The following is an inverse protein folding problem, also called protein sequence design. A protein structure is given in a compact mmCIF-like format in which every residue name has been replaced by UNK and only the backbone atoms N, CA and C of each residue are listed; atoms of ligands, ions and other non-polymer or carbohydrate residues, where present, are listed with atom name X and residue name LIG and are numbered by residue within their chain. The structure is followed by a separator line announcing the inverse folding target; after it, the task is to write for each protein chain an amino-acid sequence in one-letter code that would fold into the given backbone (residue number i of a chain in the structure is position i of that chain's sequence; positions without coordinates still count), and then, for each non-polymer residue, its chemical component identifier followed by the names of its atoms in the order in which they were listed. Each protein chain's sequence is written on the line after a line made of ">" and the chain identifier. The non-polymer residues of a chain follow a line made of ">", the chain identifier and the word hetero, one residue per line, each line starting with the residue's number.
data_IF_659577015717
#
_entry.id   IF_659577015717
#
_cell.length_a   1.000
_cell.length_b   1.000
_cell.length_c   1.000
_cell.angle_alpha   90.00
_cell.angle_beta   90.00
_cell.angle_gamma   90.00
#
_symmetry.space_group_name_H-M   'P 1'
#
loop_
_entity.id
_entity.type
_entity.pdbx_description
1 polymer ?
#
# COMPACT_ATOMS: atom_id res chain seq x y z
N UNK A 1 -0.04 19.24 7.11
CA UNK A 1 0.80 17.94 6.35
C UNK A 1 1.53 17.23 7.28
N UNK A 2 1.16 16.08 7.47
CA UNK A 2 2.07 15.10 8.49
C UNK A 2 2.63 14.05 7.95
N UNK A 3 3.62 14.48 6.98
CA UNK A 3 3.97 13.30 6.49
C UNK A 3 4.72 12.33 7.40
N UNK A 4 4.06 10.86 7.09
CA UNK A 4 4.38 9.53 7.70
C UNK A 4 6.15 9.06 6.83
N UNK A 5 6.91 10.16 7.98
CA UNK A 5 8.43 9.32 7.23
C UNK A 5 7.89 7.61 7.26
N UNK A 6 8.73 6.49 6.84
CA UNK A 6 9.22 5.12 7.54
C UNK A 6 10.18 5.12 7.36
N UNK A 7 10.29 4.56 8.44
CA UNK A 7 12.09 4.41 9.13
C UNK A 7 12.45 3.12 9.56
N UNK A 8 13.49 2.69 8.59
CA UNK A 8 13.77 1.21 8.64
C UNK A 8 15.12 1.35 9.76
N UNK A 9 14.57 0.64 11.01
CA UNK A 9 16.15 0.72 12.04
C UNK A 9 16.61 -0.65 12.10
N UNK A 10 17.63 -0.77 10.91
CA UNK A 10 18.78 -1.64 11.36
C UNK A 10 19.55 -1.47 12.58
N UNK A 11 19.50 -2.63 13.32
CA UNK A 11 19.75 -3.31 15.07
C UNK A 11 20.95 -3.96 14.44
N UNK A 12 22.18 -3.76 15.13
CA UNK A 12 23.30 -4.21 15.49
C UNK A 12 23.31 -6.07 15.98
N UNK A 13 23.98 -6.74 15.43
CA UNK A 13 23.50 -8.32 15.42
C UNK A 13 23.53 -8.70 17.49
N UNK A 14 22.69 -9.22 17.32
CA UNK A 14 22.32 -9.39 18.73
C UNK A 14 23.08 -10.36 19.53
N UNK A 15 24.33 -11.13 18.61
CA UNK A 15 24.94 -12.23 19.04
C UNK A 15 26.68 -11.59 19.79
N UNK A 16 26.45 -10.23 19.44
CA UNK A 16 27.56 -9.68 20.21
C UNK A 16 27.06 -8.81 22.03
N UNK A 17 26.26 -8.84 22.49
CA UNK A 17 25.59 -8.26 23.37
C UNK A 17 25.61 -8.94 24.80
N UNK A 18 25.54 -8.11 25.77
CA UNK A 18 25.69 -9.02 27.22
C UNK A 18 23.83 -8.75 27.30
N UNK A 19 23.20 -9.41 28.30
CA UNK A 19 21.44 -9.73 27.91
C UNK A 19 21.33 -8.67 29.02
N UNK A 20 21.60 -7.70 29.51
CA UNK A 20 21.05 -6.66 30.01
C UNK A 20 21.15 -5.31 29.08
N UNK A 21 22.46 -5.25 28.24
CA UNK A 21 22.42 -4.33 27.50
C UNK A 21 21.37 -4.51 26.49
N UNK A 22 20.92 -5.29 25.92
CA UNK A 22 20.44 -5.80 24.66
C UNK A 22 18.50 -5.49 25.27
N UNK A 23 17.98 -6.00 26.45
CA UNK A 23 17.22 -5.56 26.85
C UNK A 23 16.69 -3.55 26.99
N UNK A 24 17.43 -3.46 27.70
CA UNK A 24 17.37 -1.62 28.09
C UNK A 24 17.51 -1.24 26.63
N UNK A 25 18.55 -1.09 25.92
CA UNK A 25 18.61 -1.16 24.45
C UNK A 25 17.39 -1.37 23.45
N UNK A 26 16.89 -2.26 23.41
CA UNK A 26 15.57 -2.57 22.53
C UNK A 26 14.71 -1.86 23.07
N UNK A 27 14.12 -1.88 24.34
CA UNK A 27 12.81 -1.41 25.02
C UNK A 27 13.52 0.24 24.83
N UNK A 28 14.42 0.43 25.45
CA UNK A 28 14.44 2.65 24.29
C UNK A 28 14.14 2.45 22.90
N UNK A 29 14.77 1.47 22.16
CA UNK A 29 14.13 1.64 20.94
C UNK A 29 13.05 1.45 20.45
N UNK A 30 12.16 0.65 21.21
CA UNK A 30 10.74 0.19 20.88
C UNK A 30 9.74 1.50 21.37
N UNK A 31 9.76 2.09 22.65
CA UNK A 31 9.73 3.36 23.05
C UNK A 31 9.23 4.40 22.37
N UNK A 32 10.93 4.94 21.90
CA UNK A 32 11.29 5.89 20.99
C UNK A 32 10.72 6.16 19.25
N UNK A 33 10.84 5.01 18.91
CA UNK A 33 9.92 4.55 17.25
C UNK A 33 8.41 3.95 17.67
N UNK A 34 8.01 3.13 18.35
CA UNK A 34 7.29 3.17 18.24
C UNK A 34 6.66 1.84 16.88
N UNK A 35 7.37 0.97 16.97
CA UNK A 35 7.56 0.13 15.56
C UNK A 35 6.39 -1.00 15.09
N UNK A 36 5.57 -0.35 14.12
CA UNK A 36 4.45 -1.44 13.59
C UNK A 36 4.89 -3.03 13.05
N UNK A 37 6.37 -2.90 12.87
CA UNK A 37 6.67 -4.72 12.65
C UNK A 37 8.01 -4.64 13.41
N UNK A 38 8.49 -5.76 14.05
CA UNK A 38 9.54 -6.59 14.29
C UNK A 38 10.10 -7.19 12.98
N UNK A 39 11.23 -7.67 12.32
CA UNK A 39 11.58 -8.20 11.65
C UNK A 39 13.35 -9.00 12.09
N UNK A 40 13.09 -10.14 12.80
CA UNK A 40 13.82 -10.71 13.58
C UNK A 40 14.72 -11.57 12.51
N UNK A 41 15.83 -11.62 11.86
CA UNK A 41 16.21 -12.63 11.46
C UNK A 41 17.43 -13.19 11.70
N UNK A 42 17.61 -14.61 11.27
CA UNK A 42 18.51 -15.97 11.77
C UNK A 42 18.99 -16.33 10.65
N UNK A 43 20.26 -16.66 10.42
CA UNK A 43 20.81 -17.60 9.79
C UNK A 43 21.02 -19.55 10.23
N UNK A 44 20.67 -20.07 9.23
CA UNK A 44 20.91 -21.29 9.72
C UNK A 44 22.22 -21.60 10.43
N UNK A 45 22.35 -22.06 11.45
CA UNK A 45 24.00 -21.75 12.20
C UNK A 45 24.41 -20.99 13.21
N UNK A 46 23.86 -19.79 12.91
CA UNK A 46 23.93 -18.66 13.31
C UNK A 46 22.48 -18.37 14.91
N UNK A 47 22.73 -19.37 15.75
CA UNK A 47 21.87 -19.46 16.69
C UNK A 47 21.89 -18.22 18.16
N UNK A 48 21.39 -16.98 17.67
CA UNK A 48 21.19 -16.23 18.55
C UNK A 48 20.68 -16.98 20.29
N UNK A 49 20.59 -16.49 21.31
CA UNK A 49 20.46 -17.25 22.45
C UNK A 49 19.02 -17.28 22.36
N UNK A 50 18.64 -18.18 22.47
CA UNK A 50 16.75 -18.26 22.32
C UNK A 50 15.94 -17.56 23.50
N UNK A 51 17.09 -17.31 24.57
CA UNK A 51 16.10 -16.19 25.44
C UNK A 51 15.79 -14.98 25.32
N UNK A 52 16.66 -14.51 24.39
CA UNK A 52 16.79 -13.13 24.38
C UNK A 52 15.25 -12.67 23.11
N UNK A 53 15.14 -14.33 22.16
CA UNK A 53 14.32 -14.21 21.32
C UNK A 53 13.50 -14.02 21.63
N UNK A 54 13.10 -15.29 22.66
CA UNK A 54 11.43 -15.27 23.58
C UNK A 54 11.60 -13.91 24.01
N UNK A 55 11.86 -13.56 24.81
CA UNK A 55 12.15 -12.50 25.70
C UNK A 55 11.41 -10.95 24.29
N UNK A 56 12.20 -10.81 23.40
CA UNK A 56 12.02 -9.65 22.43
C UNK A 56 10.53 -9.98 21.74
N UNK A 57 10.26 -11.38 21.65
CA UNK A 57 8.79 -11.85 21.17
C UNK A 57 7.70 -11.64 21.76
N UNK A 58 7.97 -11.59 22.79
CA UNK A 58 7.15 -11.50 24.45
C UNK A 58 6.97 -9.71 24.71
N UNK A 59 7.96 -8.70 24.24
CA UNK A 59 7.77 -7.68 24.62
C UNK A 59 7.04 -7.17 22.71
N UNK A 60 6.75 -7.43 22.02
CA UNK A 60 6.55 -6.67 20.85
C UNK A 60 4.80 -7.47 20.98
N UNK A 61 4.59 -8.72 21.83
CA UNK A 61 2.85 -8.76 21.99
C UNK A 61 2.35 -8.19 23.08
N UNK A 62 3.51 -7.67 23.77
CA UNK A 62 2.66 -6.63 25.15
C UNK A 62 2.39 -5.27 24.37
N UNK A 63 3.40 -5.04 23.71
CA UNK A 63 2.87 -3.36 23.13
C UNK A 63 2.58 -3.72 21.62
N UNK A 64 1.58 -5.26 21.27
CA UNK A 64 1.37 -4.89 20.09
C UNK A 64 1.53 -4.62 18.92
N UNK A 65 3.54 -5.01 18.79
CA UNK A 65 4.11 -4.52 17.41
C UNK A 65 4.16 -6.29 16.90
N UNK A 66 3.54 -6.21 15.59
CA UNK A 66 3.65 -7.43 15.00
C UNK A 66 5.23 -7.84 14.90
N UNK A 67 5.19 -9.22 14.55
CA UNK A 67 6.49 -9.60 15.08
C UNK A 67 6.77 -10.70 13.99
N UNK A 68 7.65 -10.36 12.63
CA UNK A 68 8.37 -11.65 11.31
C UNK A 68 9.16 -11.94 12.08
N UNK A 69 9.17 -13.10 12.26
CA UNK A 69 10.45 -14.24 12.63
C UNK A 69 11.36 -15.09 10.91
N UNK A 70 12.24 -14.52 10.57
CA UNK A 70 12.70 -14.77 9.88
C UNK A 70 13.85 -15.73 9.66
N UNK A 71 13.97 -16.99 9.00
CA UNK A 71 15.17 -17.70 8.83
C UNK A 71 15.88 -16.85 7.17
N UNK A 72 16.86 -16.54 7.32
CA UNK A 72 17.68 -16.16 6.06
C UNK A 72 18.19 -17.67 5.76
N UNK A 73 18.85 -17.34 4.09
CA UNK A 73 19.83 -17.97 3.50
C UNK A 73 18.70 -19.36 3.61
N UNK A 74 17.60 -19.38 3.21
CA UNK A 74 16.54 -20.69 2.76
C UNK A 74 17.11 -21.88 2.32
N UNK A 75 17.84 -21.66 1.58
CA UNK A 75 18.79 -22.84 0.88
C UNK A 75 20.09 -23.55 1.38
N UNK A 76 20.66 -22.33 2.39
CA UNK A 76 22.40 -23.00 2.74
C UNK A 76 21.72 -23.74 4.24
N UNK A 77 22.46 -25.20 4.25
CA UNK A 77 22.78 -25.60 5.57
C UNK A 77 21.69 -26.90 6.12
N UNK A 78 21.78 -27.41 6.90
CA UNK A 78 21.13 -28.68 7.00
C UNK A 78 20.02 -28.31 7.96
N UNK A 79 20.44 -27.44 8.92
CA UNK A 79 19.55 -27.05 10.27
C UNK A 79 18.63 -25.84 9.57
N UNK A 80 17.88 -25.43 8.59
CA UNK A 80 16.91 -24.86 8.62
C UNK A 80 15.37 -24.59 9.03
N UNK A 81 15.00 -25.46 8.83
CA UNK A 81 14.03 -25.93 9.36
C UNK A 81 13.85 -26.36 11.01
N UNK A 82 15.57 -26.46 11.37
CA UNK A 82 15.29 -26.44 13.39
C UNK A 82 15.24 -25.05 13.51
N UNK A 83 15.36 -24.08 12.98
CA UNK A 83 15.31 -22.38 12.74
C UNK A 83 13.67 -22.23 12.83
N UNK A 84 13.16 -22.72 11.50
CA UNK A 84 11.53 -22.42 11.33
C UNK A 84 10.89 -23.42 12.95
N UNK A 85 11.60 -24.40 13.26
CA UNK A 85 10.43 -25.21 13.96
C UNK A 85 10.80 -24.20 15.62
N UNK A 86 12.05 -23.87 16.06
CA UNK A 86 12.46 -23.23 16.97
C UNK A 86 11.79 -21.75 17.46
N UNK A 87 11.47 -21.36 16.04
CA UNK A 87 10.51 -19.88 16.31
C UNK A 87 8.71 -20.47 15.93
N UNK A 88 8.52 -21.30 15.76
CA UNK A 88 6.87 -21.81 15.51
C UNK A 88 6.87 -22.03 17.16
N UNK A 89 7.95 -22.70 17.91
CA UNK A 89 8.06 -23.44 19.82
C UNK A 89 8.18 -22.07 20.20
N UNK A 90 8.65 -20.75 20.51
CA UNK A 90 8.87 -19.69 21.02
C UNK A 90 7.33 -19.21 20.52
N UNK A 91 6.63 -19.01 19.61
CA UNK A 91 5.39 -18.42 19.27
C UNK A 91 4.27 -19.69 19.76
N UNK A 92 4.53 -20.62 19.68
CA UNK A 92 3.73 -21.59 20.35
C UNK A 92 3.72 -21.22 21.81
N UNK A 93 4.61 -20.83 22.54
CA UNK A 93 4.44 -20.33 24.14
C UNK A 93 4.24 -19.49 24.34
N UNK A 94 4.46 -18.36 23.70
CA UNK A 94 3.96 -16.94 24.28
C UNK A 94 1.88 -16.55 23.49
N UNK A 95 1.50 -17.79 22.67
CA UNK A 95 0.80 -17.99 21.98
C UNK A 95 -0.35 -18.64 22.26
N UNK A 96 -0.48 -19.83 22.96
CA UNK A 96 -0.63 -20.91 23.42
C UNK A 96 -2.17 -21.20 22.63
N UNK A 97 -2.76 -20.66 22.76
CA UNK A 97 -4.42 -20.47 21.75
C UNK A 97 -4.19 -20.16 20.64
N UNK A 98 -3.32 -19.26 19.86
CA UNK A 98 -3.45 -19.37 18.17
C UNK A 98 -2.80 -20.46 17.81
N UNK A 99 -3.43 -21.14 16.93
CA UNK A 99 -3.33 -21.89 15.83
C UNK A 99 -2.67 -21.86 14.35
N UNK A 100 -1.36 -22.15 14.15
CA UNK A 100 -0.76 -21.46 13.32
C UNK A 100 -1.67 -21.88 11.71
N UNK A 101 -1.65 -21.31 11.10
CA UNK A 101 -1.92 -21.32 9.43
C UNK A 101 -0.50 -21.38 8.40
N UNK A 102 -0.36 -22.67 7.65
CA UNK A 102 0.75 -21.95 7.01
C UNK A 102 0.00 -21.93 5.64
N UNK A 103 0.75 -20.75 4.85
CA UNK A 103 0.08 -20.04 3.18
C UNK A 103 1.45 -19.89 2.93
N UNK A 104 2.02 -20.65 1.70
CA UNK A 104 2.95 -20.10 0.85
C UNK A 104 4.34 -20.09 1.02
N UNK A 105 4.29 -20.72 2.00
CA UNK A 105 5.90 -21.06 2.98
C UNK A 105 5.63 -19.83 4.16
N UNK A 106 4.81 -19.51 4.74
CA UNK A 106 4.49 -18.76 5.45
C UNK A 106 3.79 -18.97 6.20
N UNK A 107 3.96 -19.51 7.78
CA UNK A 107 3.48 -19.70 8.76
C UNK A 107 2.75 -18.31 9.59
N UNK A 108 1.36 -18.29 9.59
CA UNK A 108 1.09 -17.15 10.41
C UNK A 108 0.37 -17.50 11.73
N UNK A 109 0.46 -16.74 12.21
CA UNK A 109 -0.22 -16.53 14.08
C UNK A 109 -0.63 -15.66 13.69
N UNK A 110 -1.85 -15.76 13.06
CA UNK A 110 -3.19 -14.44 12.99
C UNK A 110 -2.57 -13.19 13.15
N UNK A 111 -2.83 -11.95 13.35
CA UNK A 111 -2.91 -10.84 12.98
C UNK A 111 -0.88 -10.44 13.96
N UNK A 112 -0.72 -11.32 14.73
CA UNK A 112 0.41 -10.46 16.08
C UNK A 112 1.42 -11.57 15.22
N UNK A 113 2.02 -12.22 14.55
CA UNK A 113 3.71 -12.97 14.43
C UNK A 113 3.25 -13.62 12.69
N UNK A 114 4.42 -13.62 12.41
CA UNK A 114 4.60 -15.13 10.91
C UNK A 114 5.90 -15.46 11.37
N UNK A 115 6.19 -16.72 10.57
CA UNK A 115 7.40 -17.18 10.76
C UNK A 115 7.71 -17.78 8.88
N UNK A 116 8.58 -17.52 8.32
CA UNK A 116 9.17 -17.34 7.31
C UNK A 116 10.80 -17.98 6.77
N UNK A 117 11.16 -18.55 5.27
CA UNK A 117 12.34 -18.31 5.19
C UNK A 117 12.37 -17.50 3.79
N UNK A 118 13.40 -17.01 3.90
CA UNK A 118 13.68 -15.72 2.91
C UNK A 118 15.38 -16.22 2.67
N UNK A 119 15.62 -15.96 0.82
CA UNK A 119 16.90 -15.67 0.10
C UNK A 119 16.71 -14.22 -0.42
N UNK A 120 17.64 -13.30 -0.07
CA UNK A 120 17.55 -11.96 -0.71
C UNK A 120 18.25 -12.00 -2.20
N UNK A 121 19.38 -12.81 -2.25
CA UNK A 121 20.27 -13.37 -3.03
C UNK A 121 20.05 -14.23 -3.62
N UNK A 122 20.74 -14.77 -4.60
CA UNK A 122 20.47 -16.18 -5.57
C UNK A 122 22.08 -17.09 -4.30
N UNK A 123 21.31 -18.70 -4.60
CA UNK A 123 22.58 -19.14 -3.65
C UNK A 123 23.05 -20.10 -4.51
N UNK A 124 24.53 -20.08 -4.35
CA UNK A 124 25.62 -20.43 -5.22
C UNK A 124 25.78 -21.88 -4.33
N UNK A 125 25.85 -22.96 -4.19
CA UNK A 125 26.89 -23.55 -3.93
C UNK A 125 27.46 -24.40 -4.88
N UNK A 126 29.11 -24.50 -5.16
CA UNK A 126 29.95 -24.40 -5.94
C UNK A 126 30.63 -25.76 -5.87
N UNK A 127 30.30 -26.68 -4.83
CA UNK A 127 30.86 -27.98 -4.35
C UNK A 127 30.08 -28.70 -4.50
N UNK A 128 28.58 -28.35 -5.11
CA UNK A 128 27.53 -29.37 -5.33
C UNK A 128 27.08 -29.02 -6.68
N UNK A 129 27.20 -27.93 -7.23
CA UNK A 129 26.93 -27.33 -8.65
C UNK A 129 25.64 -27.20 -8.49
N UNK A 130 25.09 -26.43 -7.40
CA UNK A 130 23.99 -25.60 -7.29
C UNK A 130 23.42 -24.64 -7.13
N UNK A 131 22.37 -24.14 -7.49
CA UNK A 131 22.01 -22.69 -8.30
C UNK A 131 20.46 -22.87 -7.62
N UNK A 132 20.30 -21.27 -6.96
CA UNK A 132 18.81 -21.34 -6.10
C UNK A 132 18.48 -19.99 -6.61
N UNK A 133 17.49 -19.64 -7.23
CA UNK A 133 16.92 -17.78 -7.01
C UNK A 133 16.71 -17.04 -5.47
N UNK A 134 16.68 -16.20 -5.67
CA UNK A 134 16.04 -15.43 -4.82
C UNK A 134 14.74 -15.58 -4.40
N UNK A 135 14.33 -15.25 -3.08
CA UNK A 135 12.74 -16.14 -2.98
C UNK A 135 12.33 -15.73 -1.55
N UNK A 136 11.20 -15.84 -1.40
CA UNK A 136 10.37 -15.49 0.20
C UNK A 136 9.97 -14.16 0.12
N UNK A 137 11.25 -13.19 -0.19
CA UNK A 137 10.98 -11.81 0.09
C UNK A 137 9.49 -11.33 -0.26
N UNK A 138 9.09 -11.48 -1.48
CA UNK A 138 7.57 -10.95 -1.84
C UNK A 138 6.61 -11.56 -0.70
N UNK A 139 6.35 -12.40 -0.52
CA UNK A 139 5.95 -13.32 0.43
C UNK A 139 6.01 -13.23 2.05
N UNK A 140 6.83 -12.83 2.44
CA UNK A 140 7.62 -11.94 3.56
C UNK A 140 6.84 -10.23 3.59
N UNK A 141 6.99 -9.55 2.43
CA UNK A 141 6.43 -8.59 2.53
C UNK A 141 5.01 -8.47 2.29
N UNK A 142 4.46 -9.19 1.76
CA UNK A 142 2.77 -9.86 1.47
C UNK A 142 2.26 -10.27 2.99
N UNK A 143 3.13 -11.05 3.56
CA UNK A 143 2.63 -11.80 4.48
C UNK A 143 2.24 -10.75 6.21
N UNK A 144 3.43 -10.02 6.02
CA UNK A 144 3.35 -8.67 6.81
C UNK A 144 2.05 -7.79 6.63
N UNK A 145 2.02 -7.59 5.70
CA UNK A 145 1.23 -6.67 5.11
C UNK A 145 -0.65 -7.21 5.04
N UNK A 146 -0.52 -8.66 5.52
CA UNK A 146 -1.89 -9.16 5.37
C UNK A 146 -2.35 -9.26 6.83
N UNK A 147 -1.10 -9.22 7.49
CA UNK A 147 -1.84 -9.84 8.89
C UNK A 147 -2.00 -8.52 9.99
N UNK A 148 -1.27 -7.28 9.07
CA UNK A 148 -2.05 -6.07 9.40
C UNK A 148 -3.38 -5.53 9.86
N UNK A 149 -3.81 -4.62 10.62
CA UNK A 149 -5.49 -4.00 10.37
C UNK A 149 -5.15 -2.86 9.12
N UNK A 150 -5.86 -2.40 8.69
CA UNK A 150 -5.98 -1.92 7.79
C UNK A 150 -5.18 -0.87 7.38
N UNK A 151 -4.98 -0.31 8.84
CA UNK A 151 -4.20 1.53 8.71
C UNK A 151 -2.66 1.18 8.60
N UNK A 152 -2.57 0.03 9.17
CA UNK A 152 -0.83 -0.76 9.34
C UNK A 152 -0.40 -1.35 8.09
N UNK A 153 -1.32 -2.18 7.46
CA UNK A 153 -1.61 -2.49 6.33
C UNK A 153 -0.71 -1.69 5.37
N UNK A 154 -1.62 -0.61 5.22
CA UNK A 154 -1.27 0.81 4.12
C UNK A 154 0.06 1.38 4.20
N UNK A 155 0.45 1.50 5.66
CA UNK A 155 1.57 2.32 6.20
C UNK A 155 2.71 1.20 5.29
N UNK A 156 2.46 0.19 5.77
CA UNK A 156 4.24 -0.77 5.13
C UNK A 156 3.65 -0.72 4.18
N UNK A 157 2.29 -1.14 3.37
CA UNK A 157 2.50 -1.21 1.48
C UNK A 157 3.53 0.05 1.03
N UNK A 158 3.15 1.35 1.82
CA UNK A 158 3.92 2.69 1.41
C UNK A 158 5.60 2.75 1.76
N UNK A 159 6.34 2.03 2.93
CA UNK A 159 7.17 1.57 3.02
C UNK A 159 7.97 0.88 2.04
N UNK A 160 7.41 -0.54 1.37
CA UNK A 160 7.98 -0.88 0.24
C UNK A 160 7.27 -0.76 -1.23
N UNK A 161 6.58 0.69 -1.48
CA UNK A 161 5.96 0.88 -2.95
C UNK A 161 7.99 0.80 -3.94
N UNK A 162 8.69 1.26 -3.59
CA UNK A 162 10.04 1.28 -4.51
C UNK A 162 10.10 -0.22 -4.86
N UNK A 163 9.70 -1.15 -4.16
CA UNK A 163 9.86 -2.61 -4.66
C UNK A 163 9.02 -3.14 -5.87
N UNK A 164 9.29 -2.73 -7.01
CA UNK A 164 8.91 -3.09 -8.16
C UNK A 164 8.41 -4.46 -8.56
N UNK A 165 9.52 -5.28 -8.18
CA UNK A 165 9.07 -6.86 -8.34
C UNK A 165 8.67 -7.22 -7.07
N UNK A 166 8.08 -6.51 -6.14
CA UNK A 166 7.05 -7.28 -5.26
C UNK A 166 5.92 -6.85 -5.66
N UNK A 167 5.51 -5.60 -6.22
CA UNK A 167 3.95 -5.37 -7.07
C UNK A 167 3.45 -6.10 -8.52
N UNK A 168 4.37 -6.20 -8.94
CA UNK A 168 4.74 -6.93 -10.14
C UNK A 168 4.29 -8.34 -10.20
N UNK A 169 4.67 -9.27 -8.82
CA UNK A 169 5.02 -10.63 -8.68
C UNK A 169 3.66 -10.63 -7.95
N UNK A 170 3.34 -9.72 -6.89
CA UNK A 170 1.85 -10.51 -6.00
C UNK A 170 0.76 -9.18 -6.30
N UNK A 171 0.79 -9.01 -7.81
CA UNK A 171 -0.60 -8.13 -8.01
C UNK A 171 -1.93 -8.59 -8.17
N UNK A 172 -1.77 -9.81 -8.29
CA UNK A 172 -3.52 -10.80 -8.60
C UNK A 172 -3.39 -10.97 -6.75
N UNK A 173 -2.57 -11.11 -6.12
CA UNK A 173 -2.83 -11.33 -4.72
C UNK A 173 -3.24 -9.87 -3.71
N UNK A 174 -2.87 -9.09 -4.00
CA UNK A 174 -2.93 -7.88 -3.78
C UNK A 174 -4.33 -7.28 -4.42
N UNK A 175 -4.91 -7.63 -5.35
CA UNK A 175 -6.02 -7.63 -6.13
C UNK A 175 -7.23 -8.03 -5.47
N UNK A 176 -6.76 -9.24 -5.01
CA UNK A 176 -7.59 -10.15 -3.74
C UNK A 176 -7.59 -8.97 -2.46
N UNK A 177 -6.65 -8.95 -2.37
CA UNK A 177 -6.41 -8.50 -0.42
C UNK A 177 -7.39 -6.72 -0.64
N UNK A 178 -7.01 -6.10 -1.44
CA UNK A 178 -8.01 -4.95 -1.55
C UNK A 178 -9.17 -4.81 -2.05
N UNK A 179 -9.36 -6.22 -2.93
CA UNK A 179 -10.53 -6.07 -3.51
C UNK A 179 -10.74 -5.22 -4.61
N UNK A 180 -9.34 -5.51 -5.23
CA UNK A 180 -10.07 -4.51 -6.60
C UNK A 180 -8.87 -4.91 -7.58
N UNK A 181 -9.75 -4.76 -8.95
CA UNK A 181 -9.46 -5.34 -9.95
C UNK A 181 -7.90 -5.98 -10.38
N UNK A 182 -7.07 -6.78 -11.07
CA UNK A 182 -5.71 -6.61 -11.01
C UNK A 182 -5.16 -5.25 -12.22
N UNK A 183 -6.20 -5.20 -13.28
CA UNK A 183 -5.66 -4.06 -13.82
C UNK A 183 -5.69 -3.05 -13.61
N UNK A 184 -6.61 -2.59 -12.37
CA UNK A 184 -6.28 -1.16 -12.02
C UNK A 184 -5.38 -1.09 -11.72
N UNK A 185 -4.77 -2.81 -10.41
CA UNK A 185 -3.47 -2.07 -9.49
C UNK A 185 -1.98 -2.17 -10.34
N UNK A 186 -2.04 -2.26 -11.32
CA UNK A 186 -1.11 -2.22 -12.36
C UNK A 186 -0.54 -1.27 -13.04
N UNK A 187 -2.02 -0.73 -13.42
CA UNK A 187 -1.85 0.75 -14.02
C UNK A 187 -1.74 1.89 -12.50
N UNK A 188 -2.43 1.68 -11.76
CA UNK A 188 -1.85 2.80 -10.48
C UNK A 188 -0.24 2.14 -9.72
N UNK A 189 0.26 1.14 -10.11
CA UNK A 189 1.80 0.80 -9.45
C UNK A 189 2.81 1.32 -10.50
N UNK A 190 2.26 2.16 -11.92
CA UNK A 190 3.01 3.00 -13.00
C UNK A 190 3.12 4.38 -11.97
N UNK A 191 2.09 4.93 -11.31
CA UNK A 191 2.09 6.15 -10.70
C UNK A 191 2.21 5.93 -9.08
N UNK A 192 2.77 4.79 -8.49
CA UNK A 192 2.78 4.32 -7.19
C UNK A 192 3.45 5.47 -6.11
N UNK A 193 4.27 6.23 -6.04
CA UNK A 193 4.74 7.48 -5.81
C UNK A 193 3.66 8.44 -5.28
N UNK A 194 2.43 8.59 -6.14
CA UNK A 194 1.40 9.20 -5.70
C UNK A 194 0.27 8.72 -5.70
N UNK A 195 0.00 7.19 -5.64
CA UNK A 195 -0.74 6.44 -5.68
C UNK A 195 -1.31 6.40 -4.11
N UNK A 196 0.03 6.10 -3.07
CA UNK A 196 -0.07 6.04 -1.89
C UNK A 196 0.21 7.12 -1.39
N UNK A 197 0.85 8.49 -1.40
CA UNK A 197 0.43 9.38 -1.23
C UNK A 197 -1.18 9.75 -0.89
N UNK A 198 -1.86 9.81 -1.91
CA UNK A 198 -3.02 9.62 -2.68
C UNK A 198 -4.27 9.09 -1.78
N UNK A 199 -3.81 7.78 -1.31
CA UNK A 199 -4.76 6.66 -0.60
C UNK A 199 -4.64 6.97 0.92
N UNK A 200 -3.66 7.58 1.41
CA UNK A 200 -3.35 8.01 2.82
C UNK A 200 -2.88 9.13 3.33
N UNK A 201 -3.72 10.23 2.71
CA UNK A 201 -3.70 11.38 3.02
C UNK A 201 -5.07 12.20 4.03
N UNK A 202 -5.35 11.46 5.10
CA UNK A 202 -6.11 11.90 6.55
C UNK A 202 -6.39 13.65 6.66
N UNK A 203 -5.38 14.52 5.91
CA UNK A 203 -5.68 15.48 6.33
C UNK A 203 -6.98 16.40 5.87
N UNK A 204 -7.37 15.75 4.33
CA UNK A 204 -8.69 16.50 4.33
C UNK A 204 -9.79 15.82 4.83
N UNK A 205 -10.09 15.41 5.75
CA UNK A 205 -11.37 15.27 6.50
C UNK A 205 -11.49 16.25 8.01
N UNK A 206 -10.44 17.07 8.75
CA UNK A 206 -10.69 17.92 9.47
C UNK A 206 -9.88 19.03 9.20
N UNK A 207 -10.11 20.41 8.61
CA UNK A 207 -10.18 21.38 9.01
C UNK A 207 -10.86 22.85 8.93
N UNK A 208 -12.16 22.86 9.57
CA UNK A 208 -13.00 24.15 9.12
C UNK A 208 -12.09 25.46 9.50
N UNK A 209 -11.47 26.52 8.36
CA UNK A 209 -11.47 27.61 8.32
C UNK A 209 -10.15 28.02 9.50
N UNK A 210 -9.10 28.75 8.74
CA UNK A 210 -8.71 30.08 8.64
C UNK A 210 -7.59 30.38 7.50
N UNK A 211 -7.90 31.23 6.92
CA UNK A 211 -6.86 32.01 6.20
C UNK A 211 -5.56 32.04 6.15
N UNK A 212 -5.30 31.36 4.80
CA UNK A 212 -4.39 31.34 3.67
C UNK A 212 -4.12 32.32 2.55
N UNK A 213 -3.38 33.28 2.65
CA UNK A 213 -3.20 34.71 1.19
C UNK A 213 -2.55 33.70 0.26
N UNK A 214 -2.80 33.89 -1.28
CA UNK A 214 -2.03 33.16 -1.86
C UNK A 214 -0.52 33.63 -2.62
N UNK A 215 0.19 32.67 -2.45
CA UNK A 215 1.94 32.46 -3.02
C UNK A 215 1.78 32.52 -4.79
N UNK A 216 1.89 33.40 -5.29
CA UNK A 216 1.95 33.24 -6.93
C UNK A 216 2.89 32.90 -7.70
N UNK A 217 2.98 31.38 -8.05
CA UNK A 217 3.31 31.04 -9.20
C UNK A 217 2.64 31.60 -10.54
N UNK A 218 3.28 32.16 -11.74
CA UNK A 218 2.39 32.70 -12.96
C UNK A 218 3.09 31.57 -13.65
N UNK A 219 2.44 31.57 -14.75
CA UNK A 219 2.46 30.89 -16.38
C UNK A 219 2.23 29.66 -16.01
N UNK A 220 1.09 28.95 -15.83
CA UNK A 220 -0.13 28.06 -16.76
C UNK A 220 -1.42 28.14 -16.61
N UNK A 221 -1.85 28.25 -17.57
CA UNK A 221 -3.63 28.34 -17.71
C UNK A 221 -3.89 27.14 -16.89
N UNK A 222 -4.83 27.50 -15.38
CA UNK A 222 -5.19 26.75 -14.41
C UNK A 222 -6.51 25.84 -14.43
N UNK A 223 -6.89 25.08 -15.09
CA UNK A 223 -8.81 24.58 -15.06
C UNK A 223 -9.17 24.30 -13.56
N UNK A 224 -9.75 25.46 -12.93
CA UNK A 224 -10.40 25.41 -11.59
C UNK A 224 -11.33 24.85 -11.42
N UNK A 225 -11.43 23.92 -10.93
CA UNK A 225 -12.54 23.06 -10.19
C UNK A 225 -13.23 23.53 -8.98
N UNK A 226 -14.79 23.26 -9.15
CA UNK A 226 -15.83 23.59 -8.19
C UNK A 226 -16.00 23.03 -7.44
N UNK A 227 -16.58 21.50 -7.65
CA UNK A 227 -17.48 20.80 -6.68
C UNK A 227 -17.44 19.41 -7.63
N UNK A 228 -17.83 18.13 -6.86
CA UNK A 228 -18.47 17.25 -7.13
C UNK A 228 -19.53 16.45 -6.20
N UNK A 229 -20.23 15.41 -6.58
CA UNK A 229 -21.07 15.40 -5.55
C UNK A 229 -21.99 13.90 -6.49
N UNK A 230 -21.59 13.06 -5.69
CA UNK A 230 -23.01 11.84 -5.32
C UNK A 230 -24.41 11.93 -5.02
N UNK A 231 -25.43 11.37 -6.08
CA UNK A 231 -26.43 11.42 -5.86
C UNK A 231 -26.83 9.95 -6.27
N UNK A 232 -27.92 9.28 -5.55
CA UNK A 232 -28.26 8.28 -5.77
C UNK A 232 -29.25 8.64 -6.81
N UNK A 233 -29.38 7.22 -7.48
CA UNK A 233 -31.03 6.92 -8.37
C UNK A 233 -32.33 6.51 -7.95
N UNK A 234 -33.31 7.44 -7.67
CA UNK A 234 -34.02 6.54 -7.22
C UNK A 234 -35.07 5.16 -7.82
N UNK A 235 -34.29 5.43 -8.80
CA UNK A 235 -35.40 4.42 -9.64
C UNK A 235 -34.23 2.86 -10.13
N UNK A 236 -32.73 2.89 -9.80
CA UNK A 236 -31.91 1.81 -9.68
C UNK A 236 -31.19 2.02 -8.59
N UNK A 237 -31.92 0.54 -7.48
CA UNK A 237 -31.02 0.37 -5.99
C UNK A 237 -29.13 -0.04 -6.89
N UNK A 238 -28.94 -0.17 -7.67
CA UNK A 238 -27.31 -0.73 -7.52
C UNK A 238 -26.85 0.54 -8.53
N UNK A 239 -27.13 1.51 -9.25
CA UNK A 239 -26.53 2.48 -10.08
C UNK A 239 -26.01 3.74 -9.11
N UNK A 240 -25.00 4.69 -8.97
CA UNK A 240 -25.08 5.96 -8.40
C UNK A 240 -24.30 6.83 -9.79
N UNK A 241 -25.21 8.49 -9.66
CA UNK A 241 -24.81 9.04 -10.69
C UNK A 241 -23.92 9.97 -9.58
N UNK A 242 -22.59 10.64 -10.68
CA UNK A 242 -21.14 11.73 -10.03
C UNK A 242 -21.71 12.24 -10.96
N UNK A 243 -21.66 13.56 -10.54
CA UNK A 243 -21.77 15.26 -11.21
C UNK A 243 -20.64 15.75 -10.94
N UNK A 244 -19.64 16.37 -11.39
CA UNK A 244 -18.39 16.92 -11.76
C UNK A 244 -18.65 18.55 -12.17
N UNK A 245 -18.64 19.48 -11.42
CA UNK A 245 -18.57 20.67 -12.27
C UNK A 245 -17.13 21.28 -12.19
N UNK A 246 -16.99 21.88 -13.39
CA UNK A 246 -15.51 22.43 -14.16
C UNK A 246 -15.79 24.05 -14.79
N UNK A 247 -15.14 24.94 -13.39
CA UNK A 247 -14.70 26.30 -14.41
C UNK A 247 -13.45 26.15 -15.48
N UNK A 248 -13.79 26.37 -16.60
CA UNK A 248 -12.91 26.13 -17.87
C UNK A 248 -12.17 27.04 -18.18
N UNK A 249 -10.57 27.72 -18.08
CA UNK A 249 -10.54 28.62 -19.03
C UNK A 249 -10.44 28.39 -20.69
N UNK A 250 -10.44 27.25 -20.72
CA UNK A 250 -10.54 26.84 -22.32
C UNK A 250 -11.18 25.72 -22.92
N UNK A 251 -12.05 25.60 -23.08
CA UNK A 251 -12.84 24.57 -23.83
C UNK A 251 -12.34 23.62 -24.55
N UNK A 252 -11.21 23.90 -25.70
CA UNK A 252 -10.72 22.67 -26.12
C UNK A 252 -10.54 21.32 -25.43
N UNK A 253 -10.13 20.93 -24.37
CA UNK A 253 -10.12 20.28 -23.60
C UNK A 253 -10.70 19.40 -22.71
N UNK A 254 -12.42 19.67 -23.16
CA UNK A 254 -13.57 19.31 -22.62
C UNK A 254 -14.16 18.05 -23.61
N UNK A 255 -13.67 18.00 -24.83
CA UNK A 255 -13.96 17.05 -25.55
C UNK A 255 -13.41 15.29 -24.85
N UNK A 256 -12.06 15.51 -23.99
CA UNK A 256 -11.77 14.41 -23.67
C UNK A 256 -12.29 13.91 -22.88
N UNK A 257 -13.11 14.25 -21.89
CA UNK A 257 -13.01 13.92 -20.97
C UNK A 257 -13.99 13.21 -20.20
N UNK A 258 -15.08 13.26 -21.07
CA UNK A 258 -15.95 12.23 -21.23
C UNK A 258 -15.67 10.54 -21.88
N UNK A 259 -14.45 10.36 -22.75
CA UNK A 259 -13.87 9.64 -23.37
C UNK A 259 -12.96 8.79 -22.03
N UNK A 260 -12.37 9.55 -21.18
CA UNK A 260 -11.36 9.37 -20.15
C UNK A 260 -12.38 8.46 -19.40
N UNK A 261 -13.72 8.68 -18.83
CA UNK A 261 -14.67 8.49 -18.08
C UNK A 261 -14.98 7.23 -18.45
N UNK A 262 -15.22 7.21 -19.49
CA UNK A 262 -15.94 5.55 -20.23
C UNK A 262 -14.48 4.94 -20.23
N UNK A 263 -13.35 4.96 -20.57
CA UNK A 263 -12.11 4.01 -20.23
C UNK A 263 -12.24 3.69 -19.01
N UNK A 264 -12.59 4.50 -18.11
CA UNK A 264 -12.27 4.35 -16.21
C UNK A 264 -13.91 3.49 -15.67
N UNK A 265 -14.38 3.11 -16.63
CA UNK A 265 -15.59 2.55 -16.67
C UNK A 265 -17.42 3.10 -16.43
N UNK A 266 -17.35 4.55 -16.83
CA UNK A 266 -18.21 5.19 -17.07
C UNK A 266 -19.74 4.19 -18.08
N UNK A 267 -20.56 4.07 -17.32
CA UNK A 267 -21.10 3.35 -18.40
C UNK A 267 -22.07 4.60 -19.42
N UNK A 268 -22.31 6.00 -18.68
CA UNK A 268 -22.67 7.04 -19.40
C UNK A 268 -21.45 8.54 -19.05
N UNK A 269 -21.71 9.14 -19.85
CA UNK A 269 -21.63 10.55 -19.25
C UNK A 269 -22.23 11.89 -20.28
N UNK A 270 -22.52 12.54 -19.69
CA UNK A 270 -23.18 13.81 -20.19
C UNK A 270 -22.98 15.03 -19.52
N UNK A 271 -22.78 16.26 -20.85
CA UNK A 271 -22.37 17.13 -20.21
C UNK A 271 -23.26 18.30 -20.63
N UNK A 272 -23.42 18.99 -19.51
CA UNK A 272 -24.53 20.61 -19.43
C UNK A 272 -23.63 21.77 -19.20
N UNK A 273 -23.82 22.63 -19.89
CA UNK A 273 -23.18 24.08 -19.61
C UNK A 273 -24.27 24.80 -18.74
N UNK A 274 -23.56 25.17 -17.58
CA UNK A 274 -24.44 25.33 -16.44
C UNK A 274 -24.93 26.90 -16.62
N UNK A 275 -24.64 27.90 -16.89
CA UNK A 275 -25.13 29.21 -17.72
C UNK A 275 -24.71 29.79 -18.85
N UNK A 276 -25.41 30.75 -19.42
CA UNK A 276 -24.58 31.11 -20.63
C UNK A 276 -24.30 32.34 -20.22
N UNK A 277 -24.31 33.38 -19.04
CA UNK A 277 -23.77 34.62 -18.64
C UNK A 277 -22.49 34.22 -17.91
N UNK A 278 -22.50 32.94 -17.06
CA UNK A 278 -21.17 32.89 -16.56
C UNK A 278 -20.31 32.06 -17.44
N UNK A 279 -19.34 32.75 -17.35
CA UNK A 279 -18.48 32.14 -18.90
C UNK A 279 -17.39 30.61 -18.32
N UNK A 280 -17.75 29.73 -18.55
CA UNK A 280 -17.06 28.42 -18.60
C UNK A 280 -17.24 27.35 -17.30
N UNK A 281 -18.29 27.43 -17.06
CA UNK A 281 -18.98 26.53 -15.98
C UNK A 281 -19.50 25.30 -16.76
N UNK A 282 -19.08 23.97 -17.04
CA UNK A 282 -19.71 22.70 -17.04
C UNK A 282 -19.76 21.33 -16.27
N UNK A 283 -20.47 20.96 -16.41
CA UNK A 283 -20.97 20.07 -15.13
C UNK A 283 -21.26 18.58 -16.09
N UNK A 284 -20.68 17.55 -16.21
CA UNK A 284 -20.60 16.25 -16.20
C UNK A 284 -21.10 15.52 -15.64
N UNK A 285 -22.60 14.99 -15.46
CA UNK A 285 -23.30 13.61 -14.85
C UNK A 285 -22.67 11.98 -16.18
N UNK A 286 -21.97 11.83 -14.65
CA UNK A 286 -21.62 10.62 -15.00
C UNK A 286 -22.67 9.20 -13.90
N UNK A 287 -22.81 8.33 -15.29
CA UNK A 287 -23.21 7.13 -14.25
C UNK A 287 -22.24 5.61 -14.55
N UNK A 288 -22.17 5.17 -13.16
CA UNK A 288 -21.56 3.77 -13.14
C UNK A 288 -22.46 2.63 -12.95
N UNK A 289 -22.02 1.35 -13.34
CA UNK A 289 -22.77 0.14 -13.08
C UNK A 289 -22.75 -0.61 -12.26
N UNK A 290 -21.94 -0.22 -10.92
CA UNK A 290 -22.09 -0.10 -9.89
C UNK A 290 -21.66 1.47 -9.21
N UNK A 291 -22.17 0.69 -7.47
CA UNK A 291 -21.65 1.86 -6.64
C UNK A 291 -20.53 2.18 -5.97
N UNK A 292 -19.74 0.93 -6.04
CA UNK A 292 -18.51 0.30 -5.51
C UNK A 292 -17.57 1.82 -6.86
N UNK A 293 -17.56 1.68 -7.90
CA UNK A 293 -16.91 2.04 -8.63
C UNK A 293 -17.42 3.70 -8.62
N UNK A 294 -18.43 4.21 -8.86
CA UNK A 294 -19.17 5.36 -8.07
C UNK A 294 -18.42 5.90 -7.11
N UNK A 295 -18.07 5.47 -5.83
CA UNK A 295 -17.54 5.66 -4.78
C UNK A 295 -15.93 6.14 -5.23
N UNK A 296 -15.50 4.99 -5.60
CA UNK A 296 -13.68 5.04 -5.78
C UNK A 296 -13.52 6.42 -6.93
N UNK A 297 -14.10 6.12 -7.41
CA UNK A 297 -14.00 7.70 -8.78
C UNK A 297 -14.20 9.02 -7.90
N UNK A 298 -15.31 9.02 -6.94
CA UNK A 298 -15.74 10.00 -6.65
C UNK A 298 -14.50 10.70 -5.88
N UNK A 299 -14.28 9.95 -4.88
CA UNK A 299 -12.65 10.29 -4.25
C UNK A 299 -11.59 10.26 -4.87
N UNK A 300 -11.53 9.59 -5.98
CA UNK A 300 -10.10 9.93 -6.74
C UNK A 300 -10.06 11.24 -7.21
N UNK A 301 -11.57 11.51 -7.59
CA UNK A 301 -11.80 12.87 -8.14
C UNK A 301 -11.65 14.55 -7.30
N UNK A 302 -12.31 14.05 -6.32
CA UNK A 302 -12.52 15.16 -5.19
C UNK A 302 -10.77 15.15 -4.59
N UNK A 303 -9.85 14.33 -4.49
CA UNK A 303 -8.49 14.44 -4.19
C UNK A 303 -7.67 15.08 -5.33
N UNK A 304 -7.66 14.75 -6.59
CA UNK A 304 -6.90 15.49 -7.44
C UNK A 304 -7.34 16.91 -7.92
N UNK A 305 -8.89 17.67 -7.74
CA UNK A 305 -8.92 18.75 -7.34
C UNK A 305 -8.64 19.75 -6.24
N UNK A 306 -8.68 19.22 -5.25
CA UNK A 306 -7.91 19.65 -3.88
C UNK A 306 -6.40 19.95 -3.95
N UNK A 307 -5.45 19.05 -4.98
CA UNK A 307 -4.36 19.12 -5.03
C UNK A 307 -3.53 20.08 -5.73
N UNK A 308 -4.34 20.60 -7.10
CA UNK A 308 -4.12 21.36 -7.97
C UNK A 308 -2.94 20.17 -9.38
N UNK A 309 -3.23 18.94 -9.34
CA UNK A 309 -2.78 18.37 -10.17
C UNK A 309 -3.39 19.02 -11.40
N UNK A 310 -2.34 18.58 -11.81
CA UNK A 310 -2.55 19.27 -13.69
C UNK A 310 -3.26 18.35 -14.58
N UNK A 311 -3.87 19.24 -15.40
CA UNK A 311 -4.44 18.09 -15.97
C UNK A 311 -4.10 16.80 -17.19
N UNK A 312 -2.34 17.32 -17.16
CA UNK A 312 -1.11 16.55 -17.76
C UNK A 312 -1.71 14.79 -17.42
N UNK A 313 -1.75 15.02 -16.07
CA UNK A 313 -1.65 12.90 -16.45
C UNK A 313 -3.26 12.34 -16.64
N UNK A 314 -4.33 13.34 -16.57
CA UNK A 314 -4.98 12.65 -17.30
C UNK A 314 -5.40 12.46 -18.98
N UNK A 315 -4.66 13.28 -19.98
CA UNK A 315 -4.35 12.97 -21.27
C UNK A 315 -3.27 11.71 -21.24
N UNK A 316 -1.87 11.93 -20.42
CA UNK A 316 -1.24 10.77 -20.24
C UNK A 316 -1.72 9.00 -20.03
N UNK A 317 -2.91 8.88 -19.15
CA UNK A 317 -3.68 8.22 -18.99
C UNK A 317 -4.14 7.42 -20.05
N UNK A 318 -4.95 8.59 -20.38
CA UNK A 318 -5.81 8.60 -21.70
C UNK A 318 -4.92 7.77 -23.04
N UNK A 319 -4.22 8.18 -22.97
CA UNK A 319 -3.04 7.45 -24.55
C UNK A 319 -2.69 6.53 -24.21
N UNK A 320 -2.48 5.96 -22.49
CA UNK A 320 -1.90 4.52 -21.81
C UNK A 320 -3.36 3.82 -22.12
N UNK A 321 -4.22 4.07 -22.09
CA UNK A 321 -5.78 3.06 -22.12
C UNK A 321 -6.04 2.83 -23.71
N UNK A 322 -5.75 4.20 -24.52
CA UNK A 322 -5.86 3.54 -26.06
C UNK A 322 -5.40 2.60 -27.10
N UNK A 323 -4.32 2.24 -26.01
CA UNK A 323 -3.42 0.98 -26.66
C UNK A 323 -3.38 -0.32 -26.32
N UNK A 324 -4.53 -0.42 -24.99
CA UNK A 324 -5.25 -1.43 -24.86
C UNK A 324 -6.17 -2.47 -25.96
N UNK A 325 -6.86 -2.14 -26.47
CA UNK A 325 -7.91 -2.38 -27.82
C UNK A 325 -6.66 -2.72 -28.66
N UNK A 326 -5.50 -2.92 -28.84
CA UNK A 326 -5.03 -3.22 -30.15
C UNK A 326 -4.03 -5.01 -30.24
N UNK A 327 -4.66 -5.47 -28.92
CA UNK A 327 -3.99 -6.67 -29.21
C UNK A 327 -4.60 -8.56 -29.11
#
# INVERSE_FOLDING_TARGET
>A
RITHETIIWDTPGIESWNENEVRSYMISLIEQTQPLCMIYCASPGSFARLEHVRWLVSECYEKNIFCALVCTNMWAGRNRQGVVDEFCRILNSIHPNIHPIEEDNVIYFDNVALVTMVNSQEYIDKDFDVMKPASGIEQLIFGIGKSLNRDLMFAWFRTVSQNTNFWTNMSSKLSHLFQMPTGTLTSLYGHASNFLDFLFDESNFLHDDDDMTPLTTKDTEECLFHDAEIIDLPEQKSSKKLIFTFQLDDIARTIEFPQILQKLGAKSCKTEELDKESEHLLKFIVEFEDTEHAEAMYHFWQLTATNQINCTIVDELSDQFSNIDSV
#
